data_IF_500494743793
#
_entry.id   IF_500494743793
#
_cell.length_a   1.000
_cell.length_b   1.000
_cell.length_c   1.000
_cell.angle_alpha   90.00
_cell.angle_beta   90.00
_cell.angle_gamma   90.00
#
_symmetry.space_group_name_H-M   'P 1'
#
loop_
_entity.id
_entity.type
_entity.pdbx_description
1 polymer ?
#
# COMPACT_ATOMS: atom_id res chain seq x y z
N UNK A 1 -18.57 -26.34 26.50
CA UNK A 1 -17.29 -25.13 26.76
C UNK A 1 -16.38 -25.94 25.33
N UNK A 2 -16.65 -27.43 24.90
CA UNK A 2 -15.71 -27.96 23.61
C UNK A 2 -16.35 -27.67 22.25
N UNK A 3 -17.97 -27.73 22.35
CA UNK A 3 -18.35 -26.66 20.59
C UNK A 3 -18.10 -25.35 20.90
N UNK A 4 -18.18 -24.32 21.97
CA UNK A 4 -17.90 -22.62 22.12
C UNK A 4 -16.73 -22.89 21.20
N UNK A 5 -15.44 -23.47 21.79
CA UNK A 5 -14.43 -23.51 21.56
C UNK A 5 -14.15 -23.58 19.89
N UNK A 6 -14.14 -25.24 19.34
CA UNK A 6 -14.25 -25.59 18.15
C UNK A 6 -14.78 -24.34 17.25
N UNK A 7 -16.06 -23.48 17.66
CA UNK A 7 -16.53 -22.78 16.57
C UNK A 7 -15.66 -21.07 16.81
N UNK A 8 -15.07 -20.83 18.08
CA UNK A 8 -14.26 -19.31 18.03
C UNK A 8 -12.87 -20.24 17.22
N UNK A 9 -12.26 -21.45 17.57
CA UNK A 9 -11.21 -21.42 16.53
C UNK A 9 -11.50 -21.50 14.97
N UNK A 10 -12.61 -22.05 14.70
CA UNK A 10 -13.40 -21.92 13.22
C UNK A 10 -13.32 -20.12 12.56
N UNK A 11 -13.86 -19.44 13.36
CA UNK A 11 -14.31 -18.13 13.52
C UNK A 11 -12.86 -17.30 13.00
N UNK A 12 -11.64 -18.28 14.13
CA UNK A 12 -10.37 -17.15 13.92
C UNK A 12 -9.66 -17.64 12.71
N UNK A 13 -9.52 -18.57 12.09
CA UNK A 13 -8.88 -19.73 11.35
C UNK A 13 -9.63 -18.72 9.84
N UNK A 14 -11.08 -18.37 9.58
CA UNK A 14 -11.14 -17.74 8.31
C UNK A 14 -11.15 -16.04 8.66
N UNK A 15 -11.04 -15.48 9.72
CA UNK A 15 -10.41 -14.40 9.57
C UNK A 15 -9.17 -13.82 9.79
N UNK A 16 -7.84 -15.13 10.05
CA UNK A 16 -6.80 -14.88 9.62
C UNK A 16 -6.58 -15.28 7.86
N UNK A 17 -7.20 -15.80 7.74
CA UNK A 17 -7.72 -16.24 6.43
C UNK A 17 -7.74 -15.58 5.39
N UNK A 18 -8.77 -14.72 6.40
CA UNK A 18 -9.03 -13.37 5.13
C UNK A 18 -7.79 -12.41 4.69
N UNK A 19 -7.64 -12.10 6.42
CA UNK A 19 -6.45 -11.33 6.78
C UNK A 19 -5.20 -11.68 5.30
N UNK A 20 -4.69 -12.91 5.45
CA UNK A 20 -3.43 -13.32 4.40
C UNK A 20 -4.28 -13.09 3.23
N UNK A 21 -5.59 -13.29 2.56
CA UNK A 21 -5.79 -12.91 1.13
C UNK A 21 -5.61 -11.81 0.90
N UNK A 22 -6.31 -10.83 1.61
CA UNK A 22 -6.09 -9.57 1.19
C UNK A 22 -4.44 -8.59 1.37
N UNK A 23 -3.90 -9.45 2.46
CA UNK A 23 -2.10 -8.92 2.48
C UNK A 23 -1.48 -9.52 1.30
N UNK A 24 -2.03 -10.26 0.48
CA UNK A 24 -1.12 -11.17 -0.72
C UNK A 24 -2.10 -9.98 -1.64
N UNK A 25 -3.85 -9.49 -1.92
CA UNK A 25 -4.06 -8.55 -3.32
C UNK A 25 -3.59 -7.27 -2.81
N UNK A 26 -3.13 -6.96 -1.53
CA UNK A 26 -2.72 -5.80 -1.65
C UNK A 26 -1.19 -5.49 -2.11
N UNK A 27 -0.34 -6.20 -2.19
CA UNK A 27 1.11 -6.76 -2.91
C UNK A 27 0.91 -6.42 -4.17
N UNK A 28 -0.28 -6.42 -5.16
CA UNK A 28 -0.60 -6.67 -6.34
C UNK A 28 -1.53 -5.43 -6.65
N UNK A 29 -0.81 -4.21 -7.51
CA UNK A 29 -1.76 -2.97 -7.16
C UNK A 29 -2.39 -3.12 -8.33
N UNK A 30 -3.05 -3.84 -9.70
CA UNK A 30 -4.23 -3.63 -10.11
C UNK A 30 -5.11 -4.28 -9.45
N UNK A 31 -5.17 -5.50 -8.86
CA UNK A 31 -5.76 -6.13 -7.81
C UNK A 31 -6.60 -5.70 -7.00
N UNK A 32 -5.71 -5.19 -6.53
CA UNK A 32 -6.32 -4.34 -5.21
C UNK A 32 -7.68 -3.51 -4.98
N UNK A 33 -7.60 -2.66 -6.08
CA UNK A 33 -8.47 -1.64 -6.68
C UNK A 33 -9.77 -2.31 -7.39
N UNK A 34 -9.54 -3.46 -8.61
CA UNK A 34 -10.94 -4.47 -8.36
C UNK A 34 -11.35 -5.18 -7.25
N UNK A 35 -10.81 -5.74 -6.49
CA UNK A 35 -11.20 -6.37 -5.18
C UNK A 35 -11.91 -4.85 -4.01
N UNK A 36 -11.62 -4.33 -3.53
CA UNK A 36 -11.81 -3.21 -2.55
C UNK A 36 -13.27 -2.28 -3.26
N UNK A 37 -13.19 -2.45 -4.56
CA UNK A 37 -14.47 -1.95 -5.04
C UNK A 37 -16.09 -2.57 -4.48
N UNK A 38 -15.38 -3.93 -3.64
CA UNK A 38 -16.77 -5.25 -3.43
C UNK A 38 -17.29 -5.10 -1.71
N UNK A 39 -15.70 -4.50 -1.05
CA UNK A 39 -15.01 -4.64 0.08
C UNK A 39 -16.46 -3.75 1.20
N UNK A 40 -17.32 -4.11 1.57
CA UNK A 40 -18.77 -3.47 2.71
C UNK A 40 -17.29 -2.75 3.16
N UNK A 41 -18.36 -1.49 3.75
CA UNK A 41 -17.59 -0.45 4.57
C UNK A 41 -17.78 -0.74 6.20
N UNK A 42 -18.39 -1.69 6.27
CA UNK A 42 -18.27 -2.52 7.86
C UNK A 42 -16.97 -3.50 7.58
N UNK A 43 -16.25 -3.97 7.11
CA UNK A 43 -15.17 -4.39 7.60
C UNK A 43 -13.79 -3.52 7.40
N UNK A 44 -14.19 -2.39 7.02
CA UNK A 44 -12.50 -1.20 7.72
C UNK A 44 -13.10 -1.26 9.04
N UNK A 45 -13.86 -1.25 9.89
CA UNK A 45 -14.19 -1.64 11.43
C UNK A 45 -13.43 -2.66 11.77
N UNK A 46 -13.40 -3.81 11.60
CA UNK A 46 -12.67 -5.42 11.85
C UNK A 46 -11.78 -5.62 11.35
N UNK A 47 -11.12 -4.98 9.96
CA UNK A 47 -10.16 -5.64 9.34
C UNK A 47 -8.96 -4.08 9.48
N UNK A 48 -7.71 -4.68 9.78
CA UNK A 48 -6.80 -3.56 9.94
C UNK A 48 -6.04 -3.07 9.04
N UNK A 49 -6.46 -2.55 7.98
CA UNK A 49 -6.21 -2.51 6.88
C UNK A 49 -5.38 -1.70 6.57
N UNK A 50 -5.06 -0.02 7.59
CA UNK A 50 -3.83 0.54 7.70
C UNK A 50 -2.31 0.01 7.85
N UNK A 51 -2.65 -0.92 8.72
CA UNK A 51 -1.47 -1.90 9.37
C UNK A 51 -1.26 -2.57 8.20
N UNK A 52 -2.16 -3.32 7.48
CA UNK A 52 -1.67 -4.86 6.23
C UNK A 52 -1.02 -3.79 5.38
N UNK A 53 -1.67 -2.83 4.88
CA UNK A 53 -1.30 -1.48 3.55
C UNK A 53 0.18 -1.55 4.04
N UNK A 54 0.47 -0.45 5.13
CA UNK A 54 2.02 -0.46 5.32
C UNK A 54 2.89 -1.35 5.49
N UNK A 55 2.74 -2.33 5.68
CA UNK A 55 3.09 -3.64 5.68
C UNK A 55 3.49 -4.14 4.10
N UNK A 56 2.72 -4.11 3.84
CA UNK A 56 2.40 -5.17 2.19
C UNK A 56 2.83 -3.96 1.34
N UNK A 57 2.91 -2.72 1.70
CA UNK A 57 3.40 -1.82 0.46
C UNK A 57 4.33 -1.09 0.98
N UNK A 58 4.88 -0.87 2.07
CA UNK A 58 5.81 0.19 2.47
C UNK A 58 7.38 -0.35 1.90
N UNK A 59 7.84 1.02 1.61
CA UNK A 59 9.46 0.85 0.74
C UNK A 59 10.31 0.33 1.73
N UNK A 60 12.07 0.01 1.22
CA UNK A 60 12.61 -0.24 1.71
C UNK A 60 13.84 1.12 1.99
N UNK A 61 13.15 2.42 1.88
CA UNK A 61 13.97 3.93 1.98
C UNK A 61 13.67 3.55 3.40
N UNK A 62 15.42 3.86 3.87
CA UNK A 62 15.53 4.75 5.35
C UNK A 62 15.79 5.98 5.19
N UNK A 63 15.81 7.03 6.47
CA UNK A 63 16.50 8.12 6.36
C UNK A 63 17.87 7.81 6.35
N UNK A 64 18.29 8.91 5.50
CA UNK A 64 19.63 9.08 4.94
C UNK A 64 20.07 8.51 3.70
N UNK A 65 19.56 7.58 3.11
CA UNK A 65 19.31 7.07 1.95
C UNK A 65 19.08 7.74 0.90
N UNK A 66 19.96 7.27 -0.41
CA UNK A 66 19.95 8.17 -1.49
C UNK A 66 18.62 8.19 -2.20
N UNK A 67 17.92 9.02 -2.59
CA UNK A 67 15.95 8.63 -2.99
C UNK A 67 16.79 8.18 -4.56
N UNK A 68 15.79 7.13 -4.40
CA UNK A 68 16.13 6.42 -6.00
C UNK A 68 15.96 7.21 -7.37
N UNK A 69 16.52 7.65 -8.58
CA UNK A 69 16.27 7.99 -9.22
C UNK A 69 15.31 8.06 -10.40
N UNK A 70 14.81 8.97 -10.91
CA UNK A 70 13.46 8.78 -11.91
C UNK A 70 13.81 9.82 -12.85
N UNK A 71 13.28 9.37 -14.36
CA UNK A 71 13.32 10.54 -14.78
C UNK A 71 11.38 10.69 -15.40
N UNK A 72 11.02 11.91 -15.45
CA UNK A 72 9.94 12.09 -15.08
C UNK A 72 9.79 13.51 -16.51
N UNK A 73 8.52 13.16 -17.52
CA UNK A 73 7.98 14.23 -17.89
C UNK A 73 7.98 15.43 -17.29
N UNK A 74 7.59 16.43 -17.68
CA UNK A 74 7.05 17.57 -17.40
C UNK A 74 5.41 17.77 -17.08
N UNK A 75 4.49 18.37 -16.70
CA UNK A 75 3.50 18.36 -16.96
C UNK A 75 2.76 18.76 -18.54
N UNK A 76 3.38 19.58 -19.08
CA UNK A 76 3.50 19.90 -20.47
C UNK A 76 4.21 19.24 -21.38
N UNK A 77 4.78 18.11 -20.86
CA UNK A 77 5.18 16.84 -21.69
C UNK A 77 6.18 17.20 -22.34
N UNK A 78 6.67 18.59 -22.28
CA UNK A 78 8.12 19.56 -23.40
C UNK A 78 9.38 18.99 -23.15
N UNK A 79 9.40 18.13 -21.93
CA UNK A 79 10.95 18.36 -21.12
C UNK A 79 10.73 17.12 -20.28
N UNK A 80 11.73 16.71 -19.93
CA UNK A 80 12.37 15.66 -18.90
C UNK A 80 13.01 15.95 -17.48
N UNK A 81 12.46 15.43 -16.85
CA UNK A 81 13.29 16.34 -15.46
C UNK A 81 13.56 14.88 -14.77
N UNK A 82 15.08 14.93 -14.68
CA UNK A 82 15.53 13.65 -13.65
C UNK A 82 15.74 14.13 -12.37
N UNK A 83 15.54 13.32 -11.07
CA UNK A 83 15.69 13.55 -10.09
C UNK A 83 17.00 13.94 -9.40
N UNK A 84 17.80 13.37 -9.57
CA UNK A 84 19.53 13.40 -9.45
C UNK A 84 20.30 14.82 -9.60
N UNK A 85 19.62 15.28 -10.75
CA UNK A 85 20.07 16.77 -11.02
C UNK A 85 19.86 18.00 -10.25
N UNK A 86 19.35 17.48 -8.99
CA UNK A 86 19.02 18.37 -8.08
C UNK A 86 19.50 18.00 -6.92
N UNK A 87 20.10 17.31 -6.86
CA UNK A 87 20.99 16.31 -5.64
C UNK A 87 22.15 17.21 -5.49
N UNK A 88 22.19 17.93 -4.06
CA UNK A 88 23.48 18.95 -3.79
C UNK A 88 23.71 20.48 -4.15
N UNK A 89 22.10 20.26 -4.84
CA UNK A 89 22.04 21.97 -5.54
C UNK A 89 20.84 22.35 -4.57
N UNK A 90 19.61 21.61 -4.01
CA UNK A 90 18.99 22.48 -3.61
C UNK A 90 18.08 21.21 -2.64
N UNK A 91 17.20 21.40 -1.52
CA UNK A 91 16.64 20.54 -1.09
C UNK A 91 15.30 20.20 -1.84
N UNK A 92 14.99 18.75 -1.94
CA UNK A 92 13.76 18.34 -3.14
C UNK A 92 12.32 18.26 -2.26
N UNK A 93 11.31 18.47 -2.38
CA UNK A 93 10.21 17.70 -1.90
C UNK A 93 9.24 17.36 -3.22
N UNK A 94 8.99 15.78 -2.83
CA UNK A 94 8.53 14.71 -3.45
C UNK A 94 6.82 14.63 -3.27
N UNK A 95 6.16 14.96 -3.72
CA UNK A 95 4.52 14.55 -3.72
C UNK A 95 4.26 14.14 -4.94
N UNK A 96 3.66 12.76 -4.52
CA UNK A 96 3.01 11.72 -5.14
C UNK A 96 1.40 12.05 -5.62
N UNK A 97 0.46 11.70 -6.22
CA UNK A 97 -0.82 11.96 -5.93
C UNK A 97 -1.37 12.27 -7.99
N UNK A 98 -2.75 11.48 -8.14
CA UNK A 98 -3.51 11.64 -8.96
C UNK A 98 -4.66 12.44 -9.05
N UNK A 99 -4.89 13.08 -10.28
CA UNK A 99 -6.55 13.72 -10.42
C UNK A 99 -6.82 12.48 -10.53
N UNK A 100 -8.11 12.23 -9.80
CA UNK A 100 -9.31 11.12 -9.84
C UNK A 100 -10.65 11.48 -9.21
#
# INVERSE_FOLDING_TARGET
MQKIRKIALSVLAVYLGILVALFAIMRRPPLFGQVMRYVPSVAFAVIPFEHLWNIARGGSLKVGDSAPDFLLPTSDKKSLVQLSSFRKKEPVVLVFGSYT
#
